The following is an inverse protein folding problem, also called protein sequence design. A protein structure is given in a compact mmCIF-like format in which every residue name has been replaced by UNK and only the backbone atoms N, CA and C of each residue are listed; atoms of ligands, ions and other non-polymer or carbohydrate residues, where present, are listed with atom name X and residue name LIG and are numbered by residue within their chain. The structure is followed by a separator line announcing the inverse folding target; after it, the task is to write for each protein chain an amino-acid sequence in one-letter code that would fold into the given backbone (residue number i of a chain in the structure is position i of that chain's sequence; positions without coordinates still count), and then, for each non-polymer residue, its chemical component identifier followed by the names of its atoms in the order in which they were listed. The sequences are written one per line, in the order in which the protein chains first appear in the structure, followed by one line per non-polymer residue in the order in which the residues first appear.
data_IF_385300990454
#
_entry.id   IF_385300990454
#
_cell.length_a   1.000
_cell.length_b   1.000
_cell.length_c   1.000
_cell.angle_alpha   90.00
_cell.angle_beta   90.00
_cell.angle_gamma   90.00
#
_symmetry.space_group_name_H-M   'P 1'
#
loop_
_entity.id
_entity.type
_entity.pdbx_description
1 polymer ?
#
# COMPACT_ATOMS: atom_id res chain seq x y z
N UNK A 1 -3.80 4.36 7.40
CA UNK A 1 -3.50 4.31 8.58
C UNK A 1 -1.68 3.40 9.03
N UNK A 2 -1.00 3.60 9.00
CA UNK A 2 0.65 2.98 9.31
C UNK A 2 0.51 2.04 10.14
N UNK A 3 0.94 0.70 9.82
CA UNK A 3 0.84 -0.34 10.62
C UNK A 3 2.25 -0.26 11.65
N UNK A 4 3.12 0.27 11.29
CA UNK A 4 4.46 0.56 12.32
C UNK A 4 4.68 2.07 11.85
N UNK A 5 4.54 3.45 13.39
CA UNK A 5 5.03 4.53 13.00
C UNK A 5 6.49 4.57 12.68
N UNK A 6 6.64 5.58 12.38
CA UNK A 6 8.28 5.66 11.31
C UNK A 6 9.29 6.14 12.22
N UNK A 7 8.44 6.75 13.48
CA UNK A 7 9.71 7.51 14.17
C UNK A 7 9.84 6.72 15.68
N UNK A 8 8.61 6.09 16.06
CA UNK A 8 8.58 5.81 17.31
C UNK A 8 8.63 4.48 17.44
N UNK A 9 8.75 3.47 16.15
CA UNK A 9 8.65 1.81 15.80
C UNK A 9 7.24 1.29 17.04
N UNK A 10 6.34 2.32 17.06
CA UNK A 10 4.92 1.42 17.66
C UNK A 10 4.32 1.24 16.67
N UNK A 11 3.95 -0.20 16.96
CA UNK A 11 2.85 -1.37 16.28
C UNK A 11 1.43 -1.06 16.82
N UNK A 12 0.77 -1.44 15.38
CA UNK A 12 -0.71 -0.26 15.48
C UNK A 12 -1.24 -1.98 15.02
N UNK A 13 -2.74 -2.24 15.69
CA UNK A 13 -3.63 -2.90 15.90
C UNK A 13 -4.26 -2.71 14.39
N UNK A 14 -3.89 -3.23 13.20
CA UNK A 14 -4.50 -2.75 11.61
C UNK A 14 -5.73 -3.97 11.70
N UNK A 15 -5.91 -5.03 11.96
CA UNK A 15 -6.44 -5.87 11.93
C UNK A 15 -8.03 -5.41 12.80
N UNK A 16 -7.64 -5.18 14.02
CA UNK A 16 -8.63 -4.58 14.77
C UNK A 16 -9.25 -3.33 14.17
N UNK A 17 -8.34 -2.23 14.20
CA UNK A 17 -9.13 -0.87 13.53
C UNK A 17 -9.85 -1.11 11.61
N UNK A 18 -9.14 -2.14 11.18
CA UNK A 18 -9.89 -1.97 10.04
C UNK A 18 -11.40 -2.89 10.07
N UNK A 19 -11.73 -3.66 11.09
CA UNK A 19 -12.84 -4.57 11.81
C UNK A 19 -13.85 -3.56 12.11
N UNK A 20 -13.00 -2.86 12.69
CA UNK A 20 -14.33 -1.68 13.56
C UNK A 20 -14.37 -0.58 12.29
N UNK A 21 -13.77 -0.31 11.35
CA UNK A 21 -14.08 0.84 10.29
C UNK A 21 -15.48 -0.11 9.68
N UNK A 22 -15.47 -0.86 9.00
CA UNK A 22 -16.15 -1.90 8.53
C UNK A 22 -17.44 -1.80 8.49
N UNK A 23 -16.83 -2.16 10.05
CA UNK A 23 -18.65 -2.99 10.85
C UNK A 23 -19.41 -1.05 10.72
N UNK A 24 -19.05 -0.22 10.93
CA UNK A 24 -19.46 1.16 11.26
C UNK A 24 -19.45 2.39 10.54
N UNK A 25 -18.85 2.07 9.45
CA UNK A 25 -18.96 3.12 7.94
C UNK A 25 -19.03 1.65 6.85
N UNK A 26 -18.16 2.60 5.81
CA UNK A 26 -18.79 2.29 4.59
C UNK A 26 -17.33 3.16 3.73
N UNK A 27 -16.18 3.42 4.87
CA UNK A 27 -14.53 4.00 4.44
C UNK A 27 -14.09 2.74 4.32
N UNK A 28 -13.16 2.82 2.96
CA UNK A 28 -11.76 1.84 2.64
C UNK A 28 -11.37 1.82 3.95
N UNK A 29 -10.75 1.25 3.69
CA UNK A 29 -9.31 0.78 5.15
C UNK A 29 -7.98 1.12 4.28
N UNK A 30 -7.13 2.35 4.14
CA UNK A 30 -6.09 2.19 3.66
C UNK A 30 -4.71 1.66 4.87
N UNK A 31 -4.05 0.74 4.61
CA UNK A 31 -2.75 0.57 5.62
C UNK A 31 -1.45 1.23 5.28
N UNK A 32 -0.66 1.68 5.37
CA UNK A 32 0.47 2.55 5.29
C UNK A 32 1.45 1.23 5.94
N UNK A 33 2.41 0.53 4.81
CA UNK A 33 2.60 -0.73 5.28
C UNK A 33 3.94 -0.81 5.03
N UNK A 34 4.51 0.48 5.21
CA UNK A 34 6.00 0.77 4.81
C UNK A 34 6.67 0.63 5.70
N UNK A 35 7.31 0.23 6.80
CA UNK A 35 7.77 0.24 7.82
C UNK A 35 7.45 -1.18 8.25
N UNK A 36 6.66 -2.02 7.62
CA UNK A 36 6.50 -3.40 8.04
C UNK A 36 6.48 -4.28 7.10
N UNK A 37 6.53 -4.17 5.93
CA UNK A 37 7.43 -5.14 4.81
C UNK A 37 8.66 -5.63 5.15
N UNK A 38 8.72 -6.74 5.37
CA UNK A 38 9.96 -7.42 5.53
C UNK A 38 10.48 -7.33 7.07
N UNK A 39 9.80 -6.90 7.56
CA UNK A 39 10.30 -6.77 9.30
C UNK A 39 8.99 -7.43 10.07
N UNK A 40 7.89 -7.26 9.59
CA UNK A 40 6.42 -8.09 10.47
C UNK A 40 6.22 -9.24 9.32
N UNK A 41 5.07 -10.23 10.23
CA UNK A 41 4.05 -10.46 9.38
C UNK A 41 3.12 -9.57 8.47
N UNK A 42 2.50 -9.34 7.47
CA UNK A 42 1.66 -8.05 7.04
C UNK A 42 0.42 -8.77 6.47
N UNK A 43 -0.61 -8.89 6.76
CA UNK A 43 -1.66 -9.55 6.59
C UNK A 43 -2.71 -8.37 5.76
N UNK A 44 -2.67 -8.82 4.61
CA UNK A 44 -3.59 -7.84 3.83
C UNK A 44 -5.24 -8.00 3.49
N UNK A 45 -5.73 -9.43 4.64
CA UNK A 45 -7.28 -9.83 4.33
C UNK A 45 -7.79 -8.51 5.19
N UNK A 46 -7.81 -8.19 5.86
CA UNK A 46 -8.55 -7.42 7.05
C UNK A 46 -8.23 -5.77 5.71
N UNK A 47 -7.58 -5.25 4.77
CA UNK A 47 -7.36 -4.04 4.52
C UNK A 47 -7.76 -3.71 2.88
N UNK A 48 -8.05 -2.91 2.49
CA UNK A 48 -8.53 -2.44 1.20
C UNK A 48 -7.35 -2.07 0.34
N UNK A 49 -7.13 -1.37 0.63
CA UNK A 49 -5.80 -0.78 0.28
C UNK A 49 -4.68 -0.97 1.36
N UNK A 50 -3.02 -1.24 0.58
CA UNK A 50 -2.26 -0.94 1.70
C UNK A 50 -0.84 -0.65 0.28
N UNK A 51 -0.13 0.33 1.00
CA UNK A 51 1.19 0.71 -0.06
C UNK A 51 2.05 0.93 0.91
N UNK A 52 3.65 0.24 0.34
CA UNK A 52 5.06 -0.17 0.13
C UNK A 52 5.56 0.72 -0.04
N UNK A 53 7.28 0.64 0.01
CA UNK A 53 8.26 1.44 -0.74
C UNK A 53 9.45 0.17 -0.67
N UNK A 54 9.87 0.65 -1.72
CA UNK A 54 11.37 -0.49 -1.97
C UNK A 54 12.21 -0.11 -1.23
N UNK A 55 12.60 1.30 -0.80
CA UNK A 55 13.67 1.65 -0.52
C UNK A 55 13.79 1.30 1.35
N UNK A 56 12.45 0.92 1.98
CA UNK A 56 12.42 0.53 2.87
C UNK A 56 12.65 -1.19 3.19
N UNK A 57 12.99 -1.91 2.42
CA UNK A 57 13.35 -3.20 2.50
C UNK A 57 14.68 -3.55 1.33
N UNK A 58 15.48 -2.76 1.73
CA UNK A 58 16.68 -2.72 0.49
C UNK A 58 16.33 -2.47 -0.63
N UNK A 59 15.15 -2.01 -1.25
CA UNK A 59 15.62 -1.90 -2.67
C UNK A 59 15.28 -0.17 -3.56
N UNK A 60 15.88 -0.05 -4.32
CA UNK A 60 16.12 1.33 -5.03
C UNK A 60 14.69 2.29 -4.54
N UNK A 61 14.97 3.41 -4.68
CA UNK A 61 14.52 4.83 -4.83
C UNK A 61 13.49 4.53 -5.96
N UNK A 62 12.35 4.97 -5.90
CA UNK A 62 11.47 5.33 -6.96
C UNK A 62 10.23 4.16 -7.37
N UNK A 63 10.32 2.99 -6.95
CA UNK A 63 10.21 1.76 -6.86
C UNK A 63 9.01 1.92 -5.51
N UNK A 64 7.86 1.70 -5.74
CA UNK A 64 6.26 1.44 -4.37
C UNK A 64 5.31 0.41 -4.61
N UNK A 65 4.60 -0.07 -4.47
CA UNK A 65 3.94 -0.99 -4.62
C UNK A 65 2.49 -0.45 -4.06
N UNK A 66 1.24 -0.06 -4.34
CA UNK A 66 0.22 0.11 -4.24
C UNK A 66 -0.95 -1.41 -4.16
N UNK A 67 -1.31 -1.96 -3.24
CA UNK A 67 -2.16 -3.10 -2.74
C UNK A 67 -3.57 -2.57 -3.07
N UNK A 68 -4.06 -3.05 -4.11
CA UNK A 68 -5.66 -3.05 -3.72
C UNK A 68 -6.47 -4.16 -3.61
N UNK A 69 -7.98 -4.24 -3.05
CA UNK A 69 -9.09 -5.55 -3.33
C UNK A 69 -9.20 -5.27 -4.76
N UNK A 70 -10.20 -6.29 -5.15
CA UNK A 70 -10.50 -6.47 -6.63
C UNK A 70 -11.36 -5.48 -6.64
N UNK A 71 -12.32 -5.29 -5.91
CA UNK A 71 -13.42 -4.47 -5.75
C UNK A 71 -13.66 -3.07 -5.55
N UNK A 72 -12.08 -2.87 -5.00
CA UNK A 72 -12.42 -1.18 -4.99
C UNK A 72 -11.56 -0.32 -6.17
N UNK A 73 -12.24 0.82 -6.47
CA UNK A 73 -12.18 1.30 -7.36
C UNK A 73 -11.23 2.44 -7.16
N UNK A 74 -10.13 3.02 -8.31
CA UNK A 74 -9.22 3.76 -8.01
C UNK A 74 -9.81 4.99 -9.10
N UNK A 75 -9.67 6.23 -9.03
CA UNK A 75 -10.06 7.08 -10.41
C UNK A 75 -8.19 7.11 -10.66
N UNK A 76 -7.75 7.32 -11.24
CA UNK A 76 -6.35 7.60 -12.08
C UNK A 76 -6.41 8.97 -11.91
N UNK A 77 -5.14 9.68 -10.62
CA UNK A 77 -4.16 10.91 -10.56
C UNK A 77 -3.55 11.40 -11.71
N UNK A 78 -2.97 10.88 -12.61
CA UNK A 78 -2.00 10.79 -13.60
C UNK A 78 -2.71 9.91 -14.37
N UNK A 79 -2.74 10.75 -15.84
CA UNK A 79 -3.84 10.14 -16.60
C UNK A 79 -3.00 10.34 -17.62
N UNK A 80 -2.96 9.31 -18.94
CA UNK A 80 -1.94 9.31 -20.13
C UNK A 80 -2.14 7.64 -20.47
N UNK A 81 -1.30 7.14 -20.62
CA UNK A 81 -0.97 5.78 -21.28
C UNK A 81 -1.12 4.65 -20.25
N UNK A 82 -1.20 3.51 -20.85
CA UNK A 82 -2.13 2.33 -20.17
C UNK A 82 -1.29 1.47 -19.11
N UNK A 83 0.23 2.41 -18.73
CA UNK A 83 0.44 1.78 -17.78
C UNK A 83 -0.03 1.17 -16.41
N UNK A 84 0.21 0.23 -15.57
CA UNK A 84 -0.65 -0.51 -14.50
C UNK A 84 -2.17 -0.36 -14.66
N UNK A 85 -2.64 -0.84 -15.43
CA UNK A 85 -3.68 -1.31 -16.05
C UNK A 85 -4.50 0.37 -15.80
N UNK A 86 -3.87 1.58 -16.67
CA UNK A 86 -4.27 2.49 -16.45
C UNK A 86 -4.56 3.03 -15.31
N UNK A 87 -4.27 2.84 -14.16
CA UNK A 87 -4.56 3.36 -12.95
C UNK A 87 -3.12 4.43 -12.76
N UNK A 88 -2.28 4.16 -13.70
CA UNK A 88 -0.53 5.21 -13.13
C UNK A 88 0.20 5.12 -14.58
N UNK A 89 -0.50 6.50 -14.98
CA UNK A 89 0.60 6.14 -16.91
C UNK A 89 2.11 6.94 -16.53
N UNK A 90 2.84 6.39 -17.40
CA UNK A 90 3.66 6.84 -17.54
C UNK A 90 4.98 5.31 -17.55
N UNK A 91 6.25 5.72 -18.60
CA UNK A 91 6.99 4.47 -18.49
C UNK A 91 7.04 3.82 -17.08
N UNK A 92 7.34 3.01 -17.44
CA UNK A 92 7.75 1.62 -15.91
C UNK A 92 8.92 1.91 -15.88
N UNK A 93 9.24 1.93 -14.56
CA UNK A 93 11.05 2.24 -14.52
C UNK A 93 11.51 0.43 -13.66
N UNK A 94 11.73 0.45 -14.73
CA UNK A 94 12.05 -1.30 -15.36
C UNK A 94 13.43 -1.68 -14.58
N UNK A 95 14.30 -0.31 -14.44
CA UNK A 95 15.59 -1.16 -13.39
C UNK A 95 15.84 -1.01 -12.19
N UNK A 96 14.51 -0.55 -11.54
CA UNK A 96 14.09 -0.51 -9.93
C UNK A 96 13.45 -1.42 -9.62
N UNK A 97 12.26 -2.05 -10.94
CA UNK A 97 11.48 -3.09 -10.53
C UNK A 97 11.36 -4.58 -10.93
N UNK A 98 12.88 -4.48 -11.16
CA UNK A 98 13.78 -6.36 -11.60
C UNK A 98 14.40 -6.65 -10.43
N UNK A 99 14.72 -5.46 -9.60
CA UNK A 99 16.00 -6.14 -8.29
C UNK A 99 15.38 -6.40 -7.29
#
# INVERSE_FOLDING_TARGET
MMMVNNETGAVNAIRECAQYVHANSRALFHMDGVQALGKLEVDLSCVDLATFSAHKIYGLKGSAILYKKRNVELVPLISGGQQENGLRAGTSNAPTNIV
#
